data_IF_467614532304
#
_entry.id   IF_467614532304
#
_cell.length_a   1.000
_cell.length_b   1.000
_cell.length_c   1.000
_cell.angle_alpha   90.00
_cell.angle_beta   90.00
_cell.angle_gamma   90.00
#
_symmetry.space_group_name_H-M   'P 1'
#
loop_
_entity.id
_entity.type
_entity.pdbx_description
1 polymer ?
#
# COMPACT_ATOMS: atom_id res chain seq x y z
N UNK A 1 26.38 13.13 14.65
CA UNK A 1 24.56 12.58 14.25
C UNK A 1 24.38 13.39 13.03
N UNK A 2 24.89 12.78 11.53
CA UNK A 2 24.17 13.19 10.81
C UNK A 2 22.27 12.67 10.43
N UNK A 3 21.60 13.71 10.59
CA UNK A 3 20.16 13.25 10.33
C UNK A 3 20.15 12.78 8.70
N UNK A 4 19.92 11.86 8.34
CA UNK A 4 19.42 11.36 6.85
C UNK A 4 18.07 12.60 6.81
N UNK A 5 18.22 13.02 5.48
CA UNK A 5 17.32 13.46 4.60
C UNK A 5 15.93 12.66 4.98
N UNK A 6 15.12 12.86 5.27
CA UNK A 6 13.98 11.88 5.30
C UNK A 6 13.31 11.48 4.19
N UNK A 7 13.51 10.24 3.87
CA UNK A 7 12.60 10.07 2.67
C UNK A 7 11.23 10.05 2.68
N UNK A 8 10.64 11.00 2.27
CA UNK A 8 9.11 11.84 2.53
C UNK A 8 8.65 10.69 0.83
N UNK A 9 7.15 10.44 1.53
CA UNK A 9 6.45 9.56 0.47
C UNK A 9 6.58 10.12 -0.72
N UNK A 10 6.93 9.57 -2.05
CA UNK A 10 6.71 10.20 -3.28
C UNK A 10 5.67 9.23 -3.83
N UNK A 11 4.27 9.36 -3.96
CA UNK A 11 3.34 9.22 -4.45
C UNK A 11 3.47 9.64 -6.35
N UNK A 12 3.70 8.37 -6.47
CA UNK A 12 3.66 8.37 -8.66
C UNK A 12 1.97 8.31 -9.11
N UNK A 13 1.51 7.42 -8.35
CA UNK A 13 -0.03 6.94 -8.96
C UNK A 13 -0.89 7.11 -7.68
N UNK A 14 -2.39 7.33 -7.85
CA UNK A 14 -3.01 7.25 -6.76
C UNK A 14 -4.55 6.64 -7.88
N UNK A 15 -5.27 5.21 -7.07
CA UNK A 15 -6.25 5.01 -7.66
C UNK A 15 -7.37 4.45 -6.64
N UNK A 16 -8.34 4.03 -6.82
CA UNK A 16 -9.69 3.59 -6.45
C UNK A 16 -9.51 2.34 -6.55
N UNK A 17 -9.68 1.45 -5.61
CA UNK A 17 -10.19 -0.15 -5.59
C UNK A 17 -10.78 -0.83 -4.21
N UNK A 18 -12.05 -1.36 -5.19
CA UNK A 18 -13.07 -1.63 -4.53
C UNK A 18 -12.92 -1.17 -2.49
N UNK A 19 -12.92 -0.36 -2.39
CA UNK A 19 -13.08 0.55 -1.36
C UNK A 19 -12.06 1.11 -1.02
N UNK A 20 -10.89 0.73 -1.54
CA UNK A 20 -9.56 1.61 -0.75
C UNK A 20 -9.18 2.44 -1.66
N UNK A 21 -8.47 3.58 -1.23
CA UNK A 21 -7.41 4.32 -2.13
C UNK A 21 -5.99 3.65 -2.11
N UNK A 22 -5.83 3.45 -3.06
CA UNK A 22 -4.28 2.81 -3.20
C UNK A 22 -3.32 3.77 -3.85
N UNK A 23 -2.43 4.24 -2.95
CA UNK A 23 -1.51 5.16 -3.15
C UNK A 23 -0.02 4.68 -3.28
N UNK A 24 0.28 4.46 -4.62
CA UNK A 24 2.11 3.99 -5.43
C UNK A 24 2.77 4.88 -4.62
N UNK A 25 3.64 4.77 -4.00
CA UNK A 25 4.69 5.49 -3.28
C UNK A 25 6.32 4.76 -4.24
N UNK A 26 6.63 6.22 -4.81
CA UNK A 26 8.10 5.24 -5.79
C UNK A 26 9.37 5.88 -4.95
N UNK A 27 10.20 5.14 -4.29
CA UNK A 27 11.74 5.27 -3.78
C UNK A 27 12.94 4.89 -4.48
N UNK A 28 13.38 5.06 -3.81
CA UNK A 28 14.90 4.42 -4.86
C UNK A 28 15.80 3.67 -3.83
N UNK A 29 16.01 2.30 -3.93
CA UNK A 29 17.32 1.55 -2.61
C UNK A 29 18.54 1.56 -3.76
N UNK A 30 19.48 1.67 -3.67
CA UNK A 30 20.71 1.78 -4.33
C UNK A 30 20.85 1.73 -5.87
N UNK A 31 20.07 3.39 -5.80
CA UNK A 31 19.98 3.10 -7.25
C UNK A 31 18.81 2.39 -8.52
N UNK A 32 17.76 1.60 -8.08
CA UNK A 32 16.92 0.81 -8.22
C UNK A 32 16.07 1.37 -8.01
N UNK A 33 14.99 1.59 -8.49
CA UNK A 33 13.50 2.08 -8.35
C UNK A 33 12.82 0.83 -7.29
N UNK A 34 12.01 1.35 -6.14
CA UNK A 34 11.55 0.60 -5.33
C UNK A 34 10.18 1.05 -4.77
N UNK A 35 9.08 0.23 -5.21
CA UNK A 35 7.69 1.06 -5.34
C UNK A 35 6.67 0.06 -3.63
N UNK A 36 6.25 0.40 -2.90
CA UNK A 36 5.38 0.56 -1.75
C UNK A 36 3.80 0.86 -2.05
N UNK A 37 3.00 0.62 -1.81
CA UNK A 37 1.40 0.67 -1.62
C UNK A 37 1.23 0.44 0.06
N UNK A 38 0.39 2.44 -0.44
CA UNK A 38 -0.20 2.30 0.74
C UNK A 38 -1.88 2.07 0.60
N UNK A 39 -2.90 1.58 1.09
CA UNK A 39 -4.30 1.28 0.71
C UNK A 39 -5.04 2.29 2.39
N UNK A 40 -5.59 3.36 1.75
CA UNK A 40 -6.72 4.32 3.03
C UNK A 40 -7.87 3.77 2.66
N UNK A 41 -8.69 3.48 3.48
CA UNK A 41 -10.06 3.39 3.42
C UNK A 41 -10.77 4.24 4.68
N UNK A 42 -11.88 4.51 4.83
CA UNK A 42 -12.93 5.64 5.59
C UNK A 42 -12.35 5.48 7.32
N UNK A 43 -12.29 4.30 7.51
CA UNK A 43 -11.59 4.27 9.15
C UNK A 43 -10.25 3.90 9.10
N UNK A 44 -9.19 4.08 8.56
CA UNK A 44 -7.68 3.91 8.25
C UNK A 44 -7.29 4.00 7.25
N UNK A 45 -5.57 3.60 7.33
CA UNK A 45 -4.61 3.24 6.40
C UNK A 45 -3.66 2.19 6.62
N UNK A 46 -3.43 1.20 5.95
CA UNK A 46 -2.17 0.51 5.96
C UNK A 46 -1.40 0.11 4.67
N UNK A 47 -0.34 -0.49 5.00
CA UNK A 47 1.06 -0.84 3.60
C UNK A 47 0.28 -2.11 3.73
N UNK A 48 -0.24 -1.79 2.10
CA UNK A 48 -0.55 -2.81 1.56
C UNK A 48 0.58 -4.29 0.77
N UNK A 49 1.16 -3.22 0.38
CA UNK A 49 2.96 -3.60 -0.69
C UNK A 49 3.91 -3.25 0.64
N UNK A 50 4.98 -3.27 1.14
CA UNK A 50 5.68 -2.74 1.79
C UNK A 50 7.22 -2.63 0.57
N UNK A 51 7.04 -2.96 -0.39
CA UNK A 51 8.23 -2.31 -1.50
C UNK A 51 8.28 -3.92 -2.94
N UNK A 52 8.80 -3.37 -3.63
CA UNK A 52 9.02 -4.52 -4.69
C UNK A 52 9.64 -3.55 -5.75
N UNK A 53 10.12 -4.17 -6.49
CA UNK A 53 10.71 -3.30 -8.10
C UNK A 53 10.37 -3.55 -9.44
N UNK A 54 9.28 -3.56 -8.93
CA UNK A 54 8.56 -4.15 -10.26
C UNK A 54 6.99 -2.75 -9.52
N UNK A 55 6.47 -1.68 -10.67
CA UNK A 55 5.40 -1.23 -10.67
C UNK A 55 4.25 -2.12 -11.07
N UNK A 56 4.48 -3.00 -11.86
CA UNK A 56 3.52 -3.76 -12.26
C UNK A 56 3.05 -5.14 -11.07
N UNK A 57 4.02 -5.50 -10.44
CA UNK A 57 4.37 -6.32 -9.05
C UNK A 57 3.32 -5.53 -7.97
N UNK A 58 3.83 -4.52 -8.13
CA UNK A 58 3.55 -3.48 -6.73
C UNK A 58 1.44 -3.26 -6.96
N UNK A 59 1.17 -3.32 -7.80
CA UNK A 59 -0.07 -2.86 -8.12
C UNK A 59 -0.88 -4.00 -8.27
N UNK A 60 -0.51 -5.26 -8.90
CA UNK A 60 -0.78 -6.69 -8.71
C UNK A 60 -0.75 -7.07 -7.12
N UNK A 61 0.30 -7.01 -6.49
CA UNK A 61 0.18 -7.32 -4.78
C UNK A 61 -1.23 -6.39 -4.34
N UNK A 62 -0.75 -5.50 -4.41
CA UNK A 62 -1.57 -4.04 -3.41
C UNK A 62 -3.48 -4.63 -4.26
N UNK A 63 -3.67 -5.08 -5.20
CA UNK A 63 -5.18 -5.34 -5.68
C UNK A 63 -5.45 -7.02 -4.38
N UNK A 64 -4.36 -8.03 -4.93
CA UNK A 64 -4.28 -9.21 -4.02
C UNK A 64 -4.65 -8.93 -2.63
N UNK A 65 -3.77 -8.23 -2.14
CA UNK A 65 -4.19 -7.67 -0.80
C UNK A 65 -5.59 -7.23 -0.63
N UNK A 66 -6.15 -6.31 -1.12
CA UNK A 66 -7.63 -5.87 -0.49
C UNK A 66 -8.00 -6.84 -1.34
N UNK A 67 -8.32 -7.76 -2.19
CA UNK A 67 -9.06 -8.99 -2.23
C UNK A 67 -8.84 -9.55 -1.31
N UNK A 68 -8.00 -10.24 -0.51
CA UNK A 68 -7.68 -11.03 0.43
C UNK A 68 -8.40 -10.34 1.75
N UNK A 69 -8.47 -9.25 2.31
CA UNK A 69 -8.62 -8.69 3.38
C UNK A 69 -10.80 -8.23 3.52
N UNK A 70 -11.00 -8.53 2.13
CA UNK A 70 -12.56 -8.38 1.74
C UNK A 70 -12.86 -10.22 1.60
N UNK A 71 -12.52 -10.90 1.24
CA UNK A 71 -12.37 -12.38 1.44
C UNK A 71 -12.44 -12.95 2.86
N UNK A 72 -11.37 -12.36 3.72
CA UNK A 72 -11.52 -12.85 4.92
C UNK A 72 -12.80 -12.29 5.48
N UNK A 73 -13.44 -13.19 6.31
CA UNK A 73 -15.05 -12.87 7.07
C UNK A 73 -14.15 -11.86 8.16
N UNK A 74 -14.26 -10.78 8.50
CA UNK A 74 -14.58 -9.82 9.28
C UNK A 74 -15.59 -10.43 9.90
N UNK A 75 -14.57 -10.82 11.21
CA UNK A 75 -16.15 -11.73 12.29
C UNK A 75 -17.22 -11.74 12.29
N UNK A 76 -18.38 -13.16 12.60
CA UNK A 76 -19.59 -12.79 13.03
C UNK A 76 -19.48 -11.72 14.44
N UNK A 77 -20.80 -10.70 14.12
CA UNK A 77 -21.99 -10.25 14.83
C UNK A 77 -20.98 -10.47 16.21
N UNK A 78 -20.44 -9.10 16.57
CA UNK A 78 -20.03 -8.81 17.58
C UNK A 78 -21.33 -7.95 17.87
N UNK A 79 -22.09 -9.35 18.45
CA UNK A 79 -23.86 -8.52 19.51
C UNK A 79 -23.27 -9.82 20.94
N UNK A 80 -23.29 -8.27 21.75
CA UNK A 80 -23.73 -8.64 23.10
C UNK A 80 -24.37 -7.30 23.63
#
# INVERSE_FOLDING_TARGET
MLFADPDYPHVVLSFQYRGFRLELDQSTESGVPLYAVWATHDTGCAVAVPGVFSRSEAIYKAKRWVDRRLSSPRGADSGR
#
